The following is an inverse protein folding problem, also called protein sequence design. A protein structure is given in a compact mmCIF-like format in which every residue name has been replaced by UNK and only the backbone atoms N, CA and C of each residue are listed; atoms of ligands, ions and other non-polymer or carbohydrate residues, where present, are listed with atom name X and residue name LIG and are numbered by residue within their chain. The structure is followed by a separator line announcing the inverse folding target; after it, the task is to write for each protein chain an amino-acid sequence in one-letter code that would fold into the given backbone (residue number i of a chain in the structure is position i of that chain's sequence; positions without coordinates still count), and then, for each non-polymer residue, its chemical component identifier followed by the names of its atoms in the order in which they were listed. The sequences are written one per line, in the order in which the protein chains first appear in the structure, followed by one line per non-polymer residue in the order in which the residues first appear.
data_IF_578749948443
#
_entry.id   IF_578749948443
#
_cell.length_a   1.000
_cell.length_b   1.000
_cell.length_c   1.000
_cell.angle_alpha   90.00
_cell.angle_beta   90.00
_cell.angle_gamma   90.00
#
_symmetry.space_group_name_H-M   'P 1'
#
loop_
_entity.id
_entity.type
_entity.pdbx_description
1 polymer ?
#
# COMPACT_ATOMS: atom_id res chain seq x y z
N UNK A 1 -30.29 -13.77 20.46
CA UNK A 1 -31.38 -12.36 19.40
C UNK A 1 -30.60 -11.03 19.89
N UNK A 2 -30.69 -10.65 21.10
CA UNK A 2 -30.32 -9.73 21.78
C UNK A 2 -28.97 -8.79 20.79
N UNK A 3 -28.13 -9.92 21.27
CA UNK A 3 -26.52 -9.63 21.05
C UNK A 3 -26.06 -9.10 19.51
N UNK A 4 -27.00 -9.78 18.66
CA UNK A 4 -26.81 -9.97 16.86
C UNK A 4 -27.48 -7.89 16.77
N UNK A 5 -28.46 -7.87 17.39
CA UNK A 5 -28.91 -7.23 16.84
C UNK A 5 -27.84 -5.61 17.26
N UNK A 6 -27.34 -5.63 18.32
CA UNK A 6 -26.17 -4.47 19.04
C UNK A 6 -25.21 -4.68 18.21
N UNK A 7 -24.33 -5.71 17.48
CA UNK A 7 -23.57 -5.50 16.38
C UNK A 7 -23.71 -5.41 15.14
N UNK A 8 -24.97 -5.42 14.84
CA UNK A 8 -25.81 -5.00 13.33
C UNK A 8 -25.65 -3.88 13.75
N UNK A 9 -26.13 -2.39 14.84
CA UNK A 9 -26.40 -1.69 14.81
C UNK A 9 -24.90 -0.52 15.06
N UNK A 10 -23.62 -1.42 15.49
CA UNK A 10 -22.53 -0.71 15.70
C UNK A 10 -21.77 -1.10 14.47
N UNK A 11 -21.92 -1.96 13.53
CA UNK A 11 -21.83 -2.10 11.78
C UNK A 11 -22.06 -0.86 11.27
N UNK A 12 -23.43 -0.65 11.13
CA UNK A 12 -24.21 0.56 10.62
C UNK A 12 -23.68 1.91 10.77
N UNK A 13 -23.59 2.50 12.36
CA UNK A 13 -22.74 3.60 12.82
C UNK A 13 -21.44 3.59 12.62
N UNK A 14 -20.63 2.44 12.15
CA UNK A 14 -19.24 2.72 11.67
C UNK A 14 -19.22 2.63 10.26
N UNK A 15 -20.21 2.33 9.62
CA UNK A 15 -20.15 2.40 7.64
C UNK A 15 -20.80 3.89 7.87
N UNK A 16 -21.65 4.58 8.75
CA UNK A 16 -22.06 5.80 8.65
C UNK A 16 -21.20 6.43 8.92
N UNK A 17 -20.48 6.82 9.78
CA UNK A 17 -18.92 7.67 10.17
C UNK A 17 -17.72 7.52 8.82
N UNK A 18 -17.87 6.54 8.53
CA UNK A 18 -16.71 6.27 7.72
C UNK A 18 -17.05 6.77 6.09
N UNK A 19 -18.27 6.50 5.82
CA UNK A 19 -19.00 7.25 4.60
C UNK A 19 -18.83 8.81 5.05
N UNK A 20 -19.29 9.51 5.78
CA UNK A 20 -19.32 11.02 6.55
C UNK A 20 -17.84 11.16 6.30
N UNK A 21 -16.57 10.55 6.72
CA UNK A 21 -15.26 10.81 6.59
C UNK A 21 -14.64 10.87 4.94
N UNK A 22 -15.16 9.66 4.23
CA UNK A 22 -14.74 9.87 3.03
C UNK A 22 -15.71 11.07 2.21
N UNK A 23 -16.83 11.57 2.66
CA UNK A 23 -17.48 12.67 2.00
C UNK A 23 -16.70 14.15 2.92
N UNK A 24 -16.28 14.21 3.43
CA UNK A 24 -15.78 15.53 3.59
C UNK A 24 -14.27 15.83 3.57
N UNK A 25 -13.51 14.29 3.02
CA UNK A 25 -12.42 14.28 1.99
C UNK A 25 -12.62 14.57 0.53
N UNK A 26 -13.59 14.02 0.04
CA UNK A 26 -13.96 14.82 -1.16
C UNK A 26 -14.27 16.08 -1.34
N UNK A 27 -15.21 16.55 -0.58
CA UNK A 27 -14.80 18.12 -0.63
C UNK A 27 -13.63 18.84 -0.31
N UNK A 28 -12.90 18.37 0.85
CA UNK A 28 -11.30 18.80 0.40
C UNK A 28 -10.59 18.90 -0.68
N UNK A 29 -10.95 17.76 -1.15
CA UNK A 29 -9.81 17.67 -2.77
C UNK A 29 -10.58 18.43 -3.26
N UNK A 30 -11.96 18.78 -3.45
CA UNK A 30 -12.79 19.65 -4.68
C UNK A 30 -12.81 21.27 -3.80
N UNK A 31 -12.61 21.71 -2.78
CA UNK A 31 -10.85 22.99 -2.65
C UNK A 31 -10.21 22.94 -3.18
N UNK A 32 -9.05 22.04 -2.81
CA UNK A 32 -7.54 22.14 -3.47
C UNK A 32 -7.83 22.24 -4.71
N UNK A 33 -8.76 21.49 -5.40
CA UNK A 33 -8.61 21.56 -7.13
C UNK A 33 -8.79 22.98 -7.57
N UNK A 34 -9.96 23.58 -7.17
CA UNK A 34 -10.41 24.72 -6.95
C UNK A 34 -9.25 25.78 -7.12
N UNK A 35 -8.16 25.61 -5.69
CA UNK A 35 -7.20 26.59 -5.58
C UNK A 35 -6.36 26.44 -6.71
N UNK A 36 -5.79 25.01 -6.75
CA UNK A 36 -4.83 24.87 -7.85
C UNK A 36 -5.18 25.30 -9.44
N UNK A 37 -6.30 25.57 -9.64
CA UNK A 37 -6.86 26.26 -10.91
C UNK A 37 -7.37 27.82 -10.94
N UNK A 38 -7.24 28.22 -9.81
CA UNK A 38 -6.84 29.85 -9.38
C UNK A 38 -5.84 30.12 -9.85
N UNK A 39 -4.81 29.87 -8.77
CA UNK A 39 -3.34 29.50 -9.34
C UNK A 39 -2.73 29.53 -10.54
N UNK A 40 -3.01 28.54 -11.18
CA UNK A 40 -2.55 28.28 -12.67
C UNK A 40 -3.25 29.54 -13.34
N UNK A 41 -4.51 29.89 -13.09
CA UNK A 41 -4.99 31.43 -13.64
C UNK A 41 -4.12 32.09 -13.65
N UNK A 42 -3.84 32.55 -12.41
CA UNK A 42 -2.98 33.97 -12.00
C UNK A 42 -1.63 33.96 -12.29
N UNK A 43 -0.63 32.33 -12.27
CA UNK A 43 0.25 32.36 -13.76
C UNK A 43 0.27 32.73 -14.88
N UNK A 44 -1.05 32.26 -15.78
CA UNK A 44 -1.02 32.22 -16.75
C UNK A 44 -1.04 34.30 -17.15
N UNK A 45 -2.16 34.74 -16.17
CA UNK A 45 -2.20 36.40 -16.46
C UNK A 45 -0.66 37.03 -15.85
N UNK A 46 0.18 36.30 -15.46
CA UNK A 46 1.23 37.19 -15.76
C UNK A 46 3.19 36.84 -16.58
N UNK A 47 1.60 35.87 -17.00
CA UNK A 47 3.01 35.70 -18.78
C UNK A 47 4.12 34.60 -18.46
N UNK A 48 3.56 33.58 -17.49
CA UNK A 48 4.34 32.20 -17.39
C UNK A 48 3.33 31.06 -18.20
N UNK A 49 4.07 31.37 -19.81
CA UNK A 49 3.42 29.61 -20.20
C UNK A 49 3.69 28.92 -19.76
N UNK A 50 2.98 27.81 -19.41
CA UNK A 50 3.30 26.33 -19.21
C UNK A 50 3.73 25.14 -20.21
N UNK A 51 4.33 24.93 -20.19
CA UNK A 51 4.98 24.33 -21.00
C UNK A 51 3.86 23.20 -21.73
N UNK A 52 3.26 23.65 -22.87
CA UNK A 52 1.98 22.16 -23.65
C UNK A 52 2.39 20.68 -23.14
N UNK A 53 1.44 20.29 -22.71
CA UNK A 53 1.65 18.54 -22.78
C UNK A 53 2.08 18.31 -24.26
N UNK A 54 2.73 17.49 -24.38
CA UNK A 54 3.37 17.08 -25.63
C UNK A 54 1.99 16.29 -26.73
N UNK A 55 1.62 16.64 -27.63
CA UNK A 55 0.61 16.81 -28.31
C UNK A 55 1.12 14.96 -28.46
N UNK A 56 0.36 14.45 -28.28
CA UNK A 56 0.52 12.76 -28.75
C UNK A 56 0.37 12.60 -29.97
N UNK A 57 0.70 12.90 -31.08
CA UNK A 57 0.01 12.55 -32.46
C UNK A 57 1.38 11.59 -33.27
N UNK A 58 1.06 10.48 -32.65
CA UNK A 58 2.06 9.40 -33.79
C UNK A 58 1.38 8.29 -33.41
N UNK A 59 0.03 8.35 -34.27
CA UNK A 59 -0.42 6.86 -35.00
C UNK A 59 -0.36 6.42 -36.20
N UNK A 60 1.02 6.28 -36.76
CA UNK A 60 1.56 5.41 -37.87
C UNK A 60 2.70 4.32 -37.42
N UNK A 61 1.90 3.17 -37.21
CA UNK A 61 2.41 2.04 -36.90
C UNK A 61 3.10 1.36 -38.17
N UNK A 62 4.30 1.49 -38.84
CA UNK A 62 5.03 1.25 -39.57
C UNK A 62 5.21 -0.21 -39.10
N UNK A 63 5.32 -1.32 -39.55
CA UNK A 63 5.87 -2.52 -39.08
C UNK A 63 6.97 -2.94 -40.48
N UNK A 64 8.29 -3.14 -39.66
CA UNK A 64 9.19 -3.82 -40.26
C UNK A 64 10.68 -2.84 -40.14
N UNK A 65 10.89 -2.96 -39.12
CA UNK A 65 12.39 -2.57 -38.73
C UNK A 65 12.92 -3.42 -37.06
N UNK A 66 13.24 -4.60 -36.79
CA UNK A 66 13.98 -4.57 -36.03
C UNK A 66 15.30 -4.25 -36.36
N UNK A 67 16.03 -3.66 -36.05
CA UNK A 67 17.14 -3.19 -35.35
C UNK A 67 17.60 -1.83 -34.51
N UNK A 68 17.22 -2.14 -32.85
CA UNK A 68 18.61 -1.18 -32.25
C UNK A 68 18.55 -0.07 -32.32
N UNK A 69 17.32 0.35 -32.08
CA UNK A 69 16.78 1.69 -31.49
C UNK A 69 16.25 2.03 -30.20
N UNK A 70 16.84 1.14 -29.10
CA UNK A 70 16.39 1.03 -27.64
C UNK A 70 17.01 2.35 -27.24
N UNK A 71 17.31 3.12 -27.48
CA UNK A 71 18.17 4.66 -26.57
C UNK A 71 17.42 5.64 -26.63
N UNK A 72 17.36 5.79 -25.33
CA UNK A 72 16.43 7.27 -25.04
C UNK A 72 14.84 6.37 -24.30
N UNK A 73 15.08 6.77 -22.67
CA UNK A 73 13.98 6.94 -21.77
C UNK A 73 13.25 7.71 -22.09
N UNK A 74 11.57 7.65 -22.36
CA UNK A 74 10.77 8.45 -22.69
C UNK A 74 10.59 9.72 -21.24
N UNK A 75 11.10 10.39 -22.20
CA UNK A 75 11.05 12.03 -20.97
C UNK A 75 9.64 12.05 -20.64
N UNK A 76 8.99 11.63 -19.75
CA UNK A 76 7.73 12.20 -19.35
C UNK A 76 8.15 13.66 -18.56
N UNK A 77 7.72 14.96 -19.01
CA UNK A 77 8.00 16.19 -18.85
C UNK A 77 8.87 17.04 -18.01
N UNK A 78 9.96 16.36 -18.74
CA UNK A 78 11.42 17.05 -18.41
C UNK A 78 12.11 17.28 -16.86
N UNK A 79 11.19 16.71 -16.24
CA UNK A 79 11.33 16.25 -14.63
C UNK A 79 12.53 15.07 -14.84
N UNK A 80 13.24 14.80 -14.09
CA UNK A 80 14.38 14.07 -13.83
C UNK A 80 13.50 13.25 -12.92
N UNK A 81 12.32 12.43 -12.57
CA UNK A 81 12.04 11.84 -11.49
C UNK A 81 13.52 10.81 -11.29
N UNK A 82 14.03 11.04 -10.06
CA UNK A 82 15.17 10.22 -9.20
C UNK A 82 14.34 8.70 -9.29
N UNK A 83 15.17 8.10 -10.11
CA UNK A 83 14.86 6.78 -9.89
C UNK A 83 15.45 6.19 -8.15
N UNK A 84 14.30 5.25 -7.96
CA UNK A 84 14.57 4.84 -6.95
C UNK A 84 14.86 3.07 -7.12
N UNK A 85 15.52 2.58 -6.83
CA UNK A 85 15.82 1.16 -6.99
C UNK A 85 14.63 0.38 -6.33
N UNK A 86 13.62 -0.04 -6.63
CA UNK A 86 12.11 -0.84 -6.07
C UNK A 86 12.79 -2.00 -5.30
N UNK A 87 14.56 -2.63 -5.09
CA UNK A 87 15.04 -3.39 -4.34
C UNK A 87 15.80 -3.16 -3.38
N UNK A 88 16.89 -1.47 -3.60
CA UNK A 88 17.59 -1.50 -2.54
C UNK A 88 17.06 0.07 -1.70
N UNK A 89 16.20 0.82 -2.55
CA UNK A 89 15.75 2.06 -2.32
C UNK A 89 16.48 3.20 -2.85
N UNK A 90 17.74 2.22 -2.97
CA UNK A 90 19.12 3.26 -3.48
C UNK A 90 18.74 4.38 -4.88
N UNK A 91 18.98 5.28 -4.82
CA UNK A 91 18.38 6.56 -5.92
C UNK A 91 19.89 6.47 -6.93
N UNK A 92 20.82 6.40 -6.43
CA UNK A 92 22.31 5.78 -7.19
C UNK A 92 22.45 4.91 -7.91
N UNK A 93 23.03 4.71 -8.97
CA UNK A 93 23.56 3.95 -9.55
C UNK A 93 24.97 3.62 -9.96
N UNK A 94 26.10 2.82 -10.18
CA UNK A 94 27.33 3.37 -10.53
C UNK A 94 26.90 3.01 -12.13
N UNK A 95 25.66 2.96 -12.75
CA UNK A 95 25.31 1.66 -13.80
C UNK A 95 24.01 1.95 -14.37
N UNK A 96 23.80 1.26 -15.49
CA UNK A 96 22.36 1.81 -15.98
C UNK A 96 21.23 0.99 -14.88
N UNK A 97 19.94 1.46 -15.21
CA UNK A 97 18.47 1.09 -14.55
C UNK A 97 18.33 -0.16 -15.51
N UNK A 98 18.19 -0.91 -14.78
CA UNK A 98 17.47 -2.59 -15.57
C UNK A 98 15.95 -2.59 -15.45
N UNK A 99 14.85 -3.11 -16.13
CA UNK A 99 13.43 -3.25 -16.25
C UNK A 99 13.76 -4.65 -15.46
N UNK A 100 12.28 -5.38 -14.44
CA UNK A 100 12.42 -6.22 -13.70
C UNK A 100 10.77 -6.53 -13.33
N UNK A 101 10.32 -7.51 -14.04
CA UNK A 101 8.99 -7.53 -14.18
C UNK A 101 8.35 -7.60 -12.50
N UNK A 102 9.42 -8.13 -11.68
CA UNK A 102 8.85 -8.26 -10.12
C UNK A 102 8.81 -7.63 -9.46
N UNK A 103 9.07 -6.39 -9.73
CA UNK A 103 9.37 -4.94 -8.99
C UNK A 103 7.86 -3.97 -9.78
N UNK A 104 7.20 -3.46 -8.48
CA UNK A 104 6.12 -2.52 -8.76
C UNK A 104 6.96 -1.49 -9.09
N UNK A 105 6.69 -0.76 -10.78
CA UNK A 105 7.30 0.71 -11.09
C UNK A 105 8.91 0.10 -12.11
N UNK A 106 8.91 -1.18 -12.12
CA UNK A 106 9.53 -1.82 -12.98
C UNK A 106 11.69 -1.54 -12.97
N UNK A 107 12.32 -0.79 -12.04
CA UNK A 107 13.30 -0.66 -12.29
C UNK A 107 13.94 -0.77 -10.93
N UNK A 108 15.15 -1.38 -11.16
CA UNK A 108 15.98 -1.54 -9.95
C UNK A 108 17.62 -1.28 -10.78
N UNK A 109 18.53 -1.07 -9.82
CA UNK A 109 19.82 -0.77 -10.01
C UNK A 109 20.76 -2.29 -10.70
N UNK A 110 21.54 -1.69 -11.42
CA UNK A 110 22.69 -2.95 -12.06
C UNK A 110 23.14 -4.21 -11.14
N UNK A 111 23.06 -3.54 -9.78
CA UNK A 111 24.03 -4.35 -8.82
C UNK A 111 22.83 -5.20 -8.66
N UNK A 112 21.27 -4.94 -8.21
CA UNK A 112 20.45 -5.49 -8.05
C UNK A 112 19.81 -6.85 -8.65
N UNK A 113 19.90 -6.28 -10.36
CA UNK A 113 19.59 -6.52 -11.53
C UNK A 113 20.44 -7.85 -11.17
N UNK A 114 21.89 -8.33 -11.28
CA UNK A 114 22.69 -8.88 -11.25
C UNK A 114 22.86 -10.43 -9.98
N UNK A 115 22.43 -9.72 -9.24
CA UNK A 115 22.23 -10.76 -7.72
C UNK A 115 21.00 -10.98 -7.97
N UNK A 116 20.03 -10.55 -8.51
CA UNK A 116 18.99 -11.42 -8.91
C UNK A 116 19.01 -12.59 -10.36
N UNK A 117 19.42 -12.25 -10.74
CA UNK A 117 19.62 -13.21 -12.07
C UNK A 117 20.56 -14.12 -11.66
N UNK A 118 21.93 -13.99 -10.51
CA UNK A 118 22.06 -15.08 -10.09
C UNK A 118 21.72 -16.30 -9.13
N UNK A 119 20.42 -15.20 -8.16
CA UNK A 119 19.44 -16.50 -7.53
C UNK A 119 18.84 -17.01 -8.44
N UNK A 120 18.14 -16.65 -9.67
CA UNK A 120 17.38 -17.26 -10.06
C UNK A 120 18.05 -18.36 -11.04
N UNK A 121 19.12 -18.21 -11.18
CA UNK A 121 20.30 -19.37 -12.25
C UNK A 121 20.36 -20.18 -11.13
N UNK A 122 20.25 -20.28 -9.63
CA UNK A 122 20.59 -21.00 -8.31
C UNK A 122 19.26 -21.59 -8.12
N UNK A 123 18.16 -21.61 -8.95
CA UNK A 123 16.35 -22.13 -8.72
C UNK A 123 15.97 -21.36 -7.17
N UNK A 124 16.71 -20.20 -7.14
CA UNK A 124 15.85 -19.45 -6.06
C UNK A 124 15.12 -18.97 -5.98
N UNK A 125 13.74 -18.55 -5.61
CA UNK A 125 12.75 -17.82 -5.58
C UNK A 125 13.12 -16.16 -4.79
N UNK A 126 13.08 -15.16 -5.53
CA UNK A 126 13.67 -13.88 -4.53
C UNK A 126 12.03 -13.16 -4.95
N UNK A 127 12.03 -12.77 -3.02
CA UNK A 127 10.21 -12.16 -2.94
C UNK A 127 10.63 -10.78 -2.97
N UNK A 128 10.44 -10.12 -2.91
CA UNK A 128 10.64 -8.72 -2.29
C UNK A 128 9.96 -7.96 -1.62
N UNK A 129 10.64 -7.23 -0.22
CA UNK A 129 9.82 -6.93 0.71
C UNK A 129 9.47 -7.49 1.63
N UNK A 130 9.94 -8.67 1.71
CA UNK A 130 9.64 -9.84 2.90
C UNK A 130 10.63 -9.71 4.24
N UNK A 131 10.20 -9.46 5.70
CA UNK A 131 11.08 -9.54 6.59
C UNK A 131 10.51 -10.68 7.71
N UNK A 132 11.66 -11.70 8.07
CA UNK A 132 11.33 -13.06 8.86
C UNK A 132 10.35 -12.55 9.82
N UNK A 133 9.17 -13.75 9.99
CA UNK A 133 8.38 -12.89 11.01
C UNK A 133 8.72 -13.30 12.22
N UNK A 134 9.98 -14.15 12.69
CA UNK A 134 10.61 -14.73 13.70
C UNK A 134 11.94 -13.89 14.29
N UNK A 135 12.64 -13.93 13.44
CA UNK A 135 13.95 -12.78 13.48
C UNK A 135 14.35 -11.60 12.84
N UNK A 136 12.84 -11.04 12.28
CA UNK A 136 13.02 -9.21 11.42
C UNK A 136 13.67 -9.53 10.73
N UNK A 137 14.49 -10.35 9.99
CA UNK A 137 15.79 -10.24 9.35
C UNK A 137 15.29 -10.10 7.80
N UNK A 138 15.65 -8.91 6.89
CA UNK A 138 15.40 -8.67 5.31
C UNK A 138 16.06 -9.57 4.39
N UNK A 139 17.05 -10.16 4.75
CA UNK A 139 18.30 -10.16 3.96
C UNK A 139 18.10 -12.21 4.26
N UNK A 140 17.29 -13.26 3.36
CA UNK A 140 17.43 -14.09 3.34
C UNK A 140 17.52 -14.86 1.74
N UNK A 141 18.25 -16.11 1.18
CA UNK A 141 18.86 -16.44 0.47
C UNK A 141 17.19 -17.02 -0.08
N UNK A 142 16.74 -18.08 1.13
CA UNK A 142 15.57 -18.98 0.65
C UNK A 142 14.63 -18.04 1.59
N UNK A 143 13.23 -18.16 1.42
CA UNK A 143 12.15 -17.78 1.83
C UNK A 143 11.26 -18.84 2.14
N UNK A 144 10.64 -19.07 3.60
CA UNK A 144 9.67 -20.53 3.78
C UNK A 144 8.47 -20.03 4.25
N UNK A 145 7.31 -20.26 3.91
CA UNK A 145 5.81 -20.02 4.49
C UNK A 145 5.53 -20.02 5.71
N UNK A 146 5.43 -19.10 6.80
CA UNK A 146 5.50 -19.48 8.31
C UNK A 146 4.14 -20.56 8.18
N UNK A 147 4.43 -21.63 9.00
CA UNK A 147 3.25 -22.50 9.18
C UNK A 147 2.14 -22.07 10.00
N UNK A 148 2.41 -21.20 10.80
CA UNK A 148 1.22 -20.75 11.30
C UNK A 148 0.33 -19.42 11.50
N UNK A 149 1.00 -18.37 10.04
CA UNK A 149 0.63 -17.11 10.25
C UNK A 149 0.59 -16.80 8.49
N UNK A 150 -0.64 -16.51 8.16
CA UNK A 150 -0.82 -16.49 7.20
C UNK A 150 -0.24 -15.24 6.58
N UNK A 151 0.47 -15.39 5.07
CA UNK A 151 1.10 -14.40 4.18
C UNK A 151 2.25 -13.96 4.90
N UNK A 152 2.57 -14.07 5.74
CA UNK A 152 4.32 -14.34 6.76
C UNK A 152 5.18 -15.44 5.88
N UNK A 153 6.70 -15.33 6.09
CA UNK A 153 7.59 -16.01 5.71
C UNK A 153 8.68 -15.78 6.74
N UNK A 154 9.24 -17.42 6.88
CA UNK A 154 10.58 -17.34 7.82
C UNK A 154 12.07 -17.25 6.76
N UNK A 155 12.67 -16.74 6.97
CA UNK A 155 14.11 -16.83 6.87
C UNK A 155 15.01 -18.55 6.89
N UNK A 156 15.59 -18.45 6.41
CA UNK A 156 16.54 -20.11 5.73
C UNK A 156 17.27 -20.50 7.45
N UNK A 157 17.53 -19.24 8.28
CA UNK A 157 17.89 -19.53 9.31
C UNK A 157 16.61 -20.05 10.69
N UNK A 158 15.96 -19.73 10.20
CA UNK A 158 14.49 -19.44 11.44
C UNK A 158 13.54 -20.66 11.43
N UNK A 159 13.70 -21.13 9.63
CA UNK A 159 12.91 -22.47 9.17
C UNK A 159 12.50 -23.23 10.42
N UNK A 160 14.10 -24.07 10.81
CA UNK A 160 13.71 -25.00 11.60
C UNK A 160 13.75 -24.70 13.28
N UNK A 161 13.63 -23.58 13.49
CA UNK A 161 13.39 -22.84 14.72
C UNK A 161 12.11 -22.24 15.60
N UNK A 162 11.16 -23.00 14.39
CA UNK A 162 9.60 -22.85 15.07
C UNK A 162 9.36 -23.90 15.35
N UNK A 163 8.81 -24.53 16.54
CA UNK A 163 8.63 -25.11 17.07
C UNK A 163 7.11 -25.97 16.95
N UNK A 164 6.74 -27.09 16.08
CA UNK A 164 5.18 -27.37 15.18
C UNK A 164 4.45 -26.99 16.57
N UNK A 165 4.74 -27.27 17.97
CA UNK A 165 3.82 -27.69 18.75
C UNK A 165 3.82 -26.50 20.00
N UNK A 166 4.20 -25.00 19.39
CA UNK A 166 3.73 -23.65 19.95
C UNK A 166 2.28 -23.68 19.53
N UNK A 167 1.78 -24.05 18.17
CA UNK A 167 0.46 -23.97 18.20
C UNK A 167 -0.85 -23.90 19.37
N UNK A 168 -0.70 -24.22 20.87
CA UNK A 168 -1.80 -24.97 20.88
C UNK A 168 -2.00 -23.68 21.94
N UNK A 169 -0.80 -22.75 22.06
CA UNK A 169 -0.46 -21.77 23.43
C UNK A 169 -0.87 -20.41 23.13
N UNK A 170 -0.86 -20.19 21.97
CA UNK A 170 -1.16 -18.52 21.61
C UNK A 170 -2.87 -18.14 21.73
N UNK A 171 -3.55 -19.32 20.80
CA UNK A 171 -4.98 -19.50 20.88
C UNK A 171 -5.92 -19.63 21.83
N UNK A 172 -5.08 -19.81 22.92
CA UNK A 172 -5.85 -19.37 24.21
C UNK A 172 -5.58 -18.47 24.74
N UNK A 173 -4.67 -17.35 24.31
CA UNK A 173 -4.34 -16.04 24.86
C UNK A 173 -5.40 -14.63 24.24
N UNK A 174 -6.09 -15.21 23.30
CA UNK A 174 -7.15 -14.39 23.00
C UNK A 174 -7.98 -14.23 24.48
N UNK A 175 -7.82 -14.20 25.34
CA UNK A 175 -8.83 -14.07 26.16
C UNK A 175 -10.00 -12.89 26.22
N UNK A 176 -11.00 -13.22 25.67
CA UNK A 176 -12.04 -12.54 25.70
C UNK A 176 -11.69 -11.58 26.37
N UNK A 177 -11.49 -9.99 26.63
CA UNK A 177 -12.22 -9.44 27.85
C UNK A 177 -13.35 -9.27 28.07
N UNK A 178 -13.29 -9.54 29.61
CA UNK A 178 -14.36 -9.85 30.85
C UNK A 178 -15.17 -8.68 30.03
N UNK A 179 -16.36 -9.02 29.58
CA UNK A 179 -17.39 -8.27 29.24
C UNK A 179 -18.08 -7.35 30.78
N UNK A 180 -17.74 -5.93 30.83
CA UNK A 180 -18.14 -5.47 32.23
C UNK A 180 -19.50 -5.43 32.43
N UNK A 181 -20.14 -6.27 33.31
CA UNK A 181 -21.38 -6.96 33.96
C UNK A 181 -22.06 -5.52 33.90
N UNK A 182 -23.01 -5.20 33.03
CA UNK A 182 -23.75 -4.38 32.85
C UNK A 182 -24.89 -4.52 33.34
N UNK A 183 -24.76 -3.26 34.30
CA UNK A 183 -25.69 -3.22 35.62
C UNK A 183 -27.08 -2.59 35.08
N UNK A 184 -28.24 -3.02 35.23
CA UNK A 184 -29.55 -2.77 34.97
C UNK A 184 -29.88 -1.32 35.23
N UNK A 185 -29.79 -0.35 34.17
CA UNK A 185 -30.42 1.11 34.44
C UNK A 185 -31.88 1.24 34.63
N UNK A 186 -32.17 1.49 36.22
CA UNK A 186 -33.03 1.93 36.51
C UNK A 186 -34.00 3.08 35.85
N UNK A 187 -34.87 2.72 35.37
CA UNK A 187 -36.04 3.88 34.56
C UNK A 187 -36.84 4.42 35.49
N UNK A 188 -36.32 5.46 36.15
CA UNK A 188 -37.05 6.18 36.93
C UNK A 188 -38.45 6.83 36.12
N UNK A 189 -39.35 6.63 35.79
CA UNK A 189 -40.97 6.97 35.39
C UNK A 189 -40.95 8.37 35.87
N UNK A 190 -40.55 8.88 35.03
CA UNK A 190 -41.07 10.75 35.01
C UNK A 190 -42.71 10.88 34.72
N UNK A 191 -43.52 11.25 35.73
CA UNK A 191 -44.88 11.29 35.19
C UNK A 191 -44.78 12.51 34.67
N UNK A 192 -45.34 12.45 33.28
CA UNK A 192 -45.75 13.82 32.47
C UNK A 192 -47.33 13.75 32.24
N UNK A 193 -47.44 15.08 33.17
CA UNK A 193 -48.94 15.63 33.69
C UNK A 193 -49.07 17.03 34.14
N UNK A 194 -47.86 17.84 33.24
CA UNK A 194 -48.26 19.07 34.00
C UNK A 194 -47.91 19.96 32.99
N UNK A 195 -48.07 19.84 31.61
CA UNK A 195 -47.99 20.16 30.37
C UNK A 195 -49.32 20.50 29.67
N UNK A 196 -51.05 21.16 30.15
CA UNK A 196 -51.87 21.69 29.61
C UNK A 196 -52.68 22.79 30.56
N UNK A 197 -52.08 24.14 30.37
CA UNK A 197 -52.29 25.07 30.99
C UNK A 197 -52.28 26.12 29.69
#
# INVERSE_FOLDING_TARGET
MEEYKTKYFLLLSEQETSNRILHDQKLEIQALKATIDDLKSQLQNQGYSLPSPPSDSSQDEDKDDKKIKKKYDVLQNGVWYERICGDCLDTHTSGHWCVDSFVKNGHICQKCYRRRRKLKSAGVRFIPNHDCSNCGNKKSLKWFKHPNIIAKYLCNGCKDAVPIDSIEQEVKKEVIPSVPEVQPVRVVGSKISDLLC
#
